data_IF_156451906802
#
_entry.id   IF_156451906802
#
_cell.length_a   1.000
_cell.length_b   1.000
_cell.length_c   1.000
_cell.angle_alpha   90.00
_cell.angle_beta   90.00
_cell.angle_gamma   90.00
#
_symmetry.space_group_name_H-M   'P 1'
#
loop_
_entity.id
_entity.type
_entity.pdbx_description
1 polymer ?
#
# COMPACT_ATOMS: atom_id res chain seq x y z
N UNK A 1 21.54 -25.41 -23.67
CA UNK A 1 20.19 -25.07 -23.49
C UNK A 1 19.83 -23.38 -23.35
N UNK A 2 19.51 -22.88 -23.62
CA UNK A 2 20.18 -20.94 -23.98
C UNK A 2 19.90 -20.33 -22.75
N UNK A 3 20.59 -20.20 -22.48
CA UNK A 3 20.62 -18.65 -21.04
C UNK A 3 20.00 -17.44 -21.70
N UNK A 4 19.33 -17.07 -21.06
CA UNK A 4 18.00 -15.99 -21.43
C UNK A 4 18.69 -14.60 -21.05
N UNK A 5 18.67 -13.42 -21.64
CA UNK A 5 18.99 -12.37 -22.19
C UNK A 5 19.44 -11.77 -20.82
N UNK A 6 20.45 -11.38 -21.05
CA UNK A 6 20.88 -10.06 -19.81
C UNK A 6 19.98 -8.71 -20.20
N UNK A 7 19.02 -8.43 -19.29
CA UNK A 7 18.31 -7.46 -19.40
C UNK A 7 19.40 -6.19 -18.55
N UNK A 8 19.31 -5.25 -19.13
CA UNK A 8 20.19 -4.15 -18.97
C UNK A 8 19.13 -3.12 -17.53
N UNK A 9 18.50 -4.28 -16.93
CA UNK A 9 17.56 -3.69 -16.09
C UNK A 9 16.81 -4.33 -15.16
N UNK A 10 17.81 -4.46 -14.06
CA UNK A 10 17.18 -4.75 -13.07
C UNK A 10 16.92 -6.55 -12.84
N UNK A 11 17.92 -7.40 -12.43
CA UNK A 11 18.24 -8.54 -12.70
C UNK A 11 17.41 -9.46 -12.01
N UNK A 12 16.64 -10.64 -12.43
CA UNK A 12 15.90 -11.33 -11.58
C UNK A 12 16.62 -11.92 -9.91
N UNK A 13 17.57 -11.59 -9.95
CA UNK A 13 18.48 -12.22 -8.63
C UNK A 13 17.96 -10.44 -7.56
N UNK A 14 18.34 -9.34 -8.31
CA UNK A 14 17.78 -8.00 -7.40
C UNK A 14 16.24 -8.25 -7.44
N UNK A 15 15.37 -8.29 -8.35
CA UNK A 15 14.16 -8.47 -8.37
C UNK A 15 13.90 -8.98 -6.38
N UNK A 16 14.62 -10.27 -6.56
CA UNK A 16 13.71 -10.88 -5.49
C UNK A 16 14.57 -10.63 -4.26
N UNK A 17 15.60 -10.19 -4.27
CA UNK A 17 16.18 -9.59 -3.02
C UNK A 17 15.68 -8.41 -2.16
N UNK A 18 15.08 -7.32 -3.44
CA UNK A 18 14.23 -6.48 -2.76
C UNK A 18 12.46 -6.71 -3.11
N UNK A 19 12.14 -7.61 -3.64
CA UNK A 19 10.34 -8.13 -3.46
C UNK A 19 10.06 -7.20 -2.05
N UNK A 20 10.40 -8.28 -0.97
CA UNK A 20 9.73 -7.67 0.07
C UNK A 20 9.65 -6.04 0.27
N UNK A 21 10.60 -6.17 0.36
CA UNK A 21 10.80 -4.50 0.37
C UNK A 21 9.90 -3.55 -0.26
N UNK A 22 9.85 -3.69 -1.74
CA UNK A 22 8.62 -3.27 -2.26
C UNK A 22 7.58 -3.17 -2.24
N UNK A 23 7.10 -5.08 -1.29
CA UNK A 23 5.61 -5.24 -1.33
C UNK A 23 5.45 -4.36 0.16
N UNK A 24 6.39 -4.17 1.13
CA UNK A 24 5.93 -3.08 2.69
C UNK A 24 5.91 -1.72 1.82
N UNK A 25 6.04 -1.21 0.50
CA UNK A 25 6.08 0.28 0.21
C UNK A 25 8.03 0.83 0.68
N UNK A 26 8.92 0.03 0.83
CA UNK A 26 10.16 0.64 1.93
C UNK A 26 10.98 0.91 0.60
N UNK A 27 10.63 0.49 -0.59
CA UNK A 27 12.08 0.70 -1.41
C UNK A 27 11.79 2.40 -1.93
N UNK A 28 12.93 2.73 -2.23
CA UNK A 28 13.26 4.10 -2.85
C UNK A 28 12.65 4.41 -4.29
N UNK A 29 12.05 5.60 -4.66
CA UNK A 29 11.41 5.35 -5.51
C UNK A 29 12.09 5.41 -6.91
N UNK A 30 13.63 5.52 -7.51
CA UNK A 30 13.96 4.90 -8.45
C UNK A 30 13.79 3.39 -8.16
N UNK A 31 14.29 2.50 -7.53
CA UNK A 31 13.72 1.10 -7.69
C UNK A 31 12.83 0.73 -7.40
N UNK A 32 11.88 1.01 -6.85
CA UNK A 32 10.18 0.61 -6.68
C UNK A 32 9.74 0.47 -8.28
N UNK A 33 10.30 2.21 -9.30
CA UNK A 33 9.70 1.95 -10.78
C UNK A 33 10.86 0.83 -11.68
N UNK A 34 12.16 0.72 -11.15
CA UNK A 34 12.52 -0.70 -11.85
C UNK A 34 11.96 -1.61 -11.55
N UNK A 35 11.73 -2.44 -10.58
CA UNK A 35 11.34 -3.39 -9.82
C UNK A 35 9.92 -3.65 -10.52
N UNK A 36 9.15 -2.61 -10.66
CA UNK A 36 7.65 -2.63 -10.90
C UNK A 36 7.81 -2.91 -12.86
N UNK A 37 8.39 -2.03 -13.50
CA UNK A 37 8.92 -2.93 -15.17
C UNK A 37 9.19 -4.25 -15.10
N UNK A 38 10.24 -4.65 -14.15
CA UNK A 38 10.64 -5.87 -14.06
C UNK A 38 9.59 -7.37 -14.08
N UNK A 39 8.76 -7.25 -12.66
CA UNK A 39 7.42 -7.68 -12.25
C UNK A 39 6.92 -7.89 -13.99
N UNK A 40 6.15 -6.45 -14.23
CA UNK A 40 5.48 -6.51 -15.28
C UNK A 40 6.20 -7.34 -16.56
N UNK A 41 7.61 -7.30 -16.63
CA UNK A 41 8.19 -7.67 -17.87
C UNK A 41 8.38 -9.15 -17.64
N UNK A 42 8.57 -9.75 -16.56
CA UNK A 42 8.88 -11.39 -16.17
C UNK A 42 7.92 -11.85 -15.42
N UNK A 43 7.85 -13.35 -16.39
CA UNK A 43 6.42 -13.89 -15.85
C UNK A 43 7.09 -14.71 -14.20
N UNK A 44 8.45 -14.90 -14.33
CA UNK A 44 9.11 -15.55 -12.69
C UNK A 44 8.75 -14.77 -11.88
N UNK A 45 9.21 -13.69 -11.75
CA UNK A 45 9.10 -12.48 -10.41
C UNK A 45 7.76 -11.79 -10.58
N UNK A 46 6.47 -12.20 -11.44
CA UNK A 46 5.57 -11.62 -11.23
C UNK A 46 4.80 -12.65 -10.35
N UNK A 47 4.53 -13.99 -10.65
CA UNK A 47 4.22 -15.21 -10.31
C UNK A 47 4.76 -15.11 -8.50
N UNK A 48 6.03 -14.87 -8.19
CA UNK A 48 6.63 -15.11 -6.52
C UNK A 48 5.61 -13.81 -5.89
N UNK A 49 5.75 -12.27 -6.91
CA UNK A 49 4.84 -11.29 -6.13
C UNK A 49 3.58 -11.87 -5.58
N UNK A 50 2.78 -12.40 -6.62
CA UNK A 50 1.34 -12.62 -6.48
C UNK A 50 1.23 -13.63 -5.13
N UNK A 51 2.19 -14.68 -5.33
CA UNK A 51 2.03 -15.68 -4.46
C UNK A 51 2.48 -15.34 -3.08
N UNK A 52 3.05 -14.45 -2.61
CA UNK A 52 3.87 -13.25 -1.71
C UNK A 52 2.30 -12.06 -1.36
N UNK A 53 1.72 -11.71 -2.13
CA UNK A 53 0.66 -10.99 -1.61
C UNK A 53 -0.62 -11.82 -1.12
N UNK A 54 -0.75 -13.07 -1.84
CA UNK A 54 -2.05 -13.42 -1.40
C UNK A 54 -1.72 -14.32 -0.01
N UNK A 55 -0.65 -14.88 0.14
CA UNK A 55 0.22 -15.24 1.88
C UNK A 55 -0.27 -13.72 2.29
N UNK A 56 0.11 -12.98 1.95
CA UNK A 56 0.22 -11.98 2.63
C UNK A 56 -1.73 -11.24 3.21
N UNK A 57 -2.45 -11.68 2.17
CA UNK A 57 -3.96 -11.58 2.37
C UNK A 57 -4.78 -12.70 3.31
N UNK A 58 -4.29 -13.75 2.78
CA UNK A 58 -4.29 -15.01 3.82
C UNK A 58 -4.15 -14.89 5.13
N UNK A 59 -2.95 -14.07 5.45
CA UNK A 59 -2.43 -13.73 6.76
C UNK A 59 -3.60 -12.31 7.61
N UNK A 60 -3.85 -11.31 6.61
CA UNK A 60 -4.60 -10.55 7.15
C UNK A 60 -6.45 -10.94 7.64
N UNK A 61 -6.41 -12.23 6.59
CA UNK A 61 -8.17 -12.52 6.67
C UNK A 61 -7.80 -13.26 8.14
N UNK A 62 -7.10 -13.65 8.03
CA UNK A 62 -7.16 -15.07 9.26
C UNK A 62 -6.23 -14.73 10.63
N UNK A 63 -5.91 -13.46 10.75
CA UNK A 63 -5.32 -13.01 12.23
C UNK A 63 -4.92 -11.53 12.40
N UNK A 64 -6.39 -11.41 11.22
CA UNK A 64 -6.72 -9.36 11.88
C UNK A 64 -7.38 -9.97 13.03
N UNK A 65 -7.26 -10.23 14.30
CA UNK A 65 -7.72 -9.71 15.48
C UNK A 65 -8.30 -8.73 15.70
N UNK A 66 -9.88 -8.46 15.43
CA UNK A 66 -10.75 -7.37 15.06
C UNK A 66 -9.84 -6.32 15.96
N UNK A 67 -9.42 -4.94 15.93
CA UNK A 67 -8.76 -4.29 17.06
C UNK A 67 -10.45 -3.45 17.60
N UNK A 68 -10.14 -3.84 19.18
CA UNK A 68 -11.14 -3.70 19.81
C UNK A 68 -12.02 -2.55 19.83
N UNK A 69 -13.30 -2.10 19.31
CA UNK A 69 -14.50 -1.62 19.39
C UNK A 69 -13.99 -0.34 20.18
N UNK A 70 -13.49 -0.48 21.25
CA UNK A 70 -12.81 1.00 21.71
C UNK A 70 -11.99 1.65 21.50
N UNK A 71 -10.57 0.64 20.81
CA UNK A 71 -9.27 1.49 20.24
C UNK A 71 -9.90 2.23 19.06
N UNK A 72 -10.50 1.24 18.04
CA UNK A 72 -11.17 1.78 16.72
C UNK A 72 -12.18 2.97 17.26
N UNK A 73 -12.91 3.34 18.05
CA UNK A 73 -13.87 4.30 18.17
C UNK A 73 -13.17 5.67 18.83
N UNK A 74 -11.84 5.44 19.89
CA UNK A 74 -10.59 6.42 20.34
C UNK A 74 -9.67 6.81 18.93
N UNK A 75 -9.35 5.83 17.65
CA UNK A 75 -8.69 6.64 16.81
C UNK A 75 -9.67 7.36 16.11
N UNK A 76 -10.95 6.77 15.28
CA UNK A 76 -11.60 7.15 14.69
C UNK A 76 -12.03 8.61 15.28
N UNK A 77 -12.25 8.74 17.05
CA UNK A 77 -12.58 10.21 17.49
C UNK A 77 -11.30 11.15 17.36
N UNK A 78 -10.06 10.62 17.46
CA UNK A 78 -8.67 11.27 17.33
C UNK A 78 -8.99 12.22 15.94
N UNK A 79 -8.97 11.18 14.91
CA UNK A 79 -8.69 11.45 13.18
C UNK A 79 -10.15 12.21 13.11
N UNK A 80 -11.08 12.28 13.51
CA UNK A 80 -12.35 13.34 13.50
C UNK A 80 -12.27 14.60 14.35
N UNK A 81 -11.63 15.12 15.19
CA UNK A 81 -10.91 15.98 15.70
C UNK A 81 -10.18 16.58 14.80
N UNK A 82 -8.76 16.15 14.81
CA UNK A 82 -7.69 16.67 13.80
C UNK A 82 -8.12 16.93 12.45
N UNK A 83 -8.80 16.44 11.80
CA UNK A 83 -9.53 16.49 10.81
C UNK A 83 -10.24 18.13 10.86
N UNK A 84 -11.19 18.61 11.61
CA UNK A 84 -11.88 19.17 12.16
C UNK A 84 -10.72 20.71 12.09
N UNK A 85 -9.59 20.25 13.05
CA UNK A 85 -8.48 21.61 13.18
C UNK A 85 -8.20 21.84 12.18
N UNK A 86 -7.91 21.12 10.79
CA UNK A 86 -6.75 21.41 9.92
C UNK A 86 -7.76 22.14 8.41
N UNK A 87 -8.79 23.03 8.77
CA UNK A 87 -9.22 23.92 8.00
C UNK A 87 -8.27 25.08 7.92
N UNK A 88 -6.95 25.06 7.04
CA UNK A 88 -6.28 26.17 6.66
C UNK A 88 -7.29 27.29 5.87
N UNK A 89 -7.12 28.55 6.83
CA UNK A 89 -7.98 29.63 6.07
C UNK A 89 -7.32 30.46 5.15
N UNK A 90 -6.92 30.28 4.20
CA UNK A 90 -6.26 30.58 2.96
C UNK A 90 -7.36 31.99 2.92
N UNK A 91 -6.88 32.99 3.14
CA UNK A 91 -7.40 34.54 2.60
C UNK A 91 -7.66 34.70 1.23
N UNK A 92 -8.53 34.78 0.62
CA UNK A 92 -9.22 35.06 -0.99
C UNK A 92 -10.30 34.71 -1.84
N UNK A 93 -10.97 33.60 -0.81
CA UNK A 93 -12.34 32.77 -1.82
C UNK A 93 -12.63 31.83 -1.23
N UNK A 94 -13.90 31.97 -0.80
CA UNK A 94 -15.17 30.89 -0.15
C UNK A 94 -15.35 29.77 -1.03
N UNK A 95 -14.29 28.86 -0.62
CA UNK A 95 -14.81 27.10 -0.48
C UNK A 95 -15.78 26.96 0.18
N UNK A 96 -16.84 26.16 -0.08
CA UNK A 96 -17.41 25.73 0.79
C UNK A 96 -17.47 23.99 1.07
N UNK A 97 -16.75 23.83 1.90
CA UNK A 97 -16.26 22.54 1.79
C UNK A 97 -17.59 21.75 2.56
N UNK A 98 -18.12 20.57 1.86
CA UNK A 98 -19.38 19.90 2.29
C UNK A 98 -18.24 18.46 2.90
N UNK A 99 -18.70 18.59 4.35
CA UNK A 99 -18.19 17.50 5.24
C UNK A 99 -19.60 16.50 5.27
N UNK A 100 -18.94 15.33 4.47
CA UNK A 100 -20.24 13.97 4.69
C UNK A 100 -19.71 12.86 5.45
N UNK A 101 -20.50 12.88 6.55
CA UNK A 101 -20.25 11.92 7.46
C UNK A 101 -20.49 10.43 7.05
N UNK A 102 -19.73 9.58 7.03
CA UNK A 102 -19.90 8.14 6.48
C UNK A 102 -20.43 7.48 7.79
N UNK A 103 -21.25 6.47 7.68
CA UNK A 103 -22.42 6.11 8.84
C UNK A 103 -21.61 4.16 8.18
N UNK A 104 -20.97 4.16 8.93
CA UNK A 104 -20.99 2.29 8.65
C UNK A 104 -21.69 1.66 9.67
N UNK A 105 -22.75 0.58 9.28
CA UNK A 105 -23.31 -0.29 9.53
C UNK A 105 -22.78 -1.32 10.07
N UNK A 106 -23.26 -1.80 10.85
CA UNK A 106 -22.51 -3.05 11.80
C UNK A 106 -23.30 -3.85 11.21
N UNK A 107 -23.08 -5.16 10.36
CA UNK A 107 -23.22 -6.58 10.18
C UNK A 107 -22.30 -6.97 11.01
#
# INVERSE_FOLDING_TARGET
>A
MMGAPMDEGCSCSEARAHLQAFLDHECDGDLRSRLEAHVASCEHCSRIADAETHLREILRSRCAEQAPPELRARVLGRLSVMRSTASVITAGGTTTVHSRVIRYTRG
#
